data_IF_214052731739
#
_entry.id   IF_214052731739
#
_cell.length_a   1.000
_cell.length_b   1.000
_cell.length_c   1.000
_cell.angle_alpha   90.00
_cell.angle_beta   90.00
_cell.angle_gamma   90.00
#
_symmetry.space_group_name_H-M   'P 1'
#
loop_
_entity.id
_entity.type
_entity.pdbx_description
1 polymer ?
#
# COMPACT_ATOMS: atom_id res chain seq x y z
N UNK A 1 -22.65 -14.82 34.26
CA UNK A 1 -22.95 -15.65 33.11
C UNK A 1 -23.36 -14.94 31.48
N UNK A 2 -24.75 -14.58 31.71
CA UNK A 2 -24.88 -13.87 30.77
C UNK A 2 -24.87 -12.59 30.13
N UNK A 3 -24.63 -11.70 31.61
CA UNK A 3 -24.14 -10.24 31.45
C UNK A 3 -22.63 -10.27 31.21
N UNK A 4 -21.94 -11.39 31.28
CA UNK A 4 -20.22 -11.61 31.12
C UNK A 4 -19.63 -11.01 30.14
N UNK A 5 -20.59 -11.70 29.18
CA UNK A 5 -20.73 -11.82 27.86
C UNK A 5 -20.66 -10.81 27.19
N UNK A 6 -22.35 -10.06 27.38
CA UNK A 6 -22.37 -8.11 27.40
C UNK A 6 -21.30 -7.16 27.95
N UNK A 7 -19.92 -7.61 28.41
CA UNK A 7 -19.06 -6.34 28.91
C UNK A 7 -18.02 -7.02 28.05
N UNK A 8 -18.04 -7.86 27.10
CA UNK A 8 -16.90 -7.60 26.26
C UNK A 8 -17.17 -6.86 25.01
N UNK A 9 -16.37 -6.09 25.06
CA UNK A 9 -16.20 -4.90 23.79
C UNK A 9 -16.06 -5.99 22.46
N UNK A 10 -15.01 -6.70 22.59
CA UNK A 10 -14.82 -7.78 21.11
C UNK A 10 -15.83 -8.37 20.84
N UNK A 11 -16.39 -9.42 21.75
CA UNK A 11 -17.72 -9.95 21.38
C UNK A 11 -18.71 -9.16 20.76
N UNK A 12 -19.16 -7.60 21.34
CA UNK A 12 -20.06 -6.72 21.13
C UNK A 12 -19.79 -6.44 19.68
N UNK A 13 -18.62 -6.00 19.56
CA UNK A 13 -17.68 -5.41 17.74
C UNK A 13 -18.08 -6.53 16.82
N UNK A 14 -18.09 -7.91 17.00
CA UNK A 14 -17.98 -8.75 16.52
C UNK A 14 -19.68 -9.11 16.01
N UNK A 15 -20.47 -9.16 17.01
CA UNK A 15 -21.88 -9.11 16.78
C UNK A 15 -22.18 -7.94 15.79
N UNK A 16 -21.84 -6.69 15.86
CA UNK A 16 -22.03 -5.10 15.28
C UNK A 16 -21.35 -5.78 14.06
N UNK A 17 -20.57 -6.57 13.69
CA UNK A 17 -19.75 -6.66 12.73
C UNK A 17 -20.85 -7.81 11.41
N UNK A 18 -20.85 -8.73 12.39
CA UNK A 18 -21.88 -9.61 11.72
C UNK A 18 -23.31 -9.67 10.88
N UNK A 19 -24.20 -7.96 11.74
CA UNK A 19 -25.29 -7.47 11.87
C UNK A 19 -24.84 -6.40 10.18
N UNK A 20 -23.86 -5.98 10.10
CA UNK A 20 -23.50 -4.73 9.23
C UNK A 20 -23.80 -5.74 7.84
N UNK A 21 -24.59 -4.55 7.14
CA UNK A 21 -24.94 -5.08 5.75
C UNK A 21 -24.29 -5.23 4.73
N UNK A 22 -23.20 -4.90 4.79
CA UNK A 22 -21.95 -4.90 3.60
C UNK A 22 -22.97 -4.02 2.14
N UNK A 23 -23.48 -3.25 2.01
CA UNK A 23 -24.71 -2.29 0.55
C UNK A 23 -24.12 -3.02 -0.71
N UNK A 24 -22.66 -2.77 -0.79
CA UNK A 24 -22.02 -3.15 -1.75
C UNK A 24 -20.97 -4.20 -2.15
N UNK A 25 -21.40 -5.37 -0.76
CA UNK A 25 -20.85 -7.00 -0.96
C UNK A 25 -20.67 -6.98 -2.48
N UNK A 26 -19.63 -7.83 -3.10
CA UNK A 26 -19.97 -8.45 -4.31
C UNK A 26 -20.84 -9.40 -4.75
N UNK A 27 -21.95 -9.35 -5.57
CA UNK A 27 -23.17 -10.19 -5.81
C UNK A 27 -23.14 -10.41 -7.58
N UNK A 28 -22.31 -9.51 -7.99
CA UNK A 28 -22.00 -9.80 -9.87
C UNK A 28 -22.10 -11.26 -10.44
N UNK A 29 -22.55 -11.39 -11.51
CA UNK A 29 -22.73 -12.79 -11.96
C UNK A 29 -22.22 -12.72 -13.12
N UNK A 30 -21.88 -11.59 -13.92
CA UNK A 30 -21.36 -11.09 -15.04
C UNK A 30 -20.31 -9.64 -15.14
N UNK A 31 -19.63 -10.14 -16.60
CA UNK A 31 -18.52 -9.09 -16.63
C UNK A 31 -19.29 -7.42 -16.52
N UNK A 32 -20.17 -7.18 -16.89
CA UNK A 32 -20.70 -6.48 -17.25
C UNK A 32 -21.70 -5.50 -15.69
N UNK A 33 -22.06 -6.81 -15.17
CA UNK A 33 -22.70 -6.20 -13.68
C UNK A 33 -21.25 -6.11 -12.88
N UNK A 34 -20.57 -6.60 -12.84
CA UNK A 34 -19.06 -6.35 -12.19
C UNK A 34 -18.50 -4.87 -12.49
N UNK A 35 -18.28 -4.42 -13.28
CA UNK A 35 -17.55 -2.99 -14.12
C UNK A 35 -19.03 -2.05 -13.46
N UNK A 36 -20.23 -2.37 -13.44
CA UNK A 36 -20.83 -1.36 -13.29
C UNK A 36 -21.01 -1.45 -11.50
N UNK A 37 -20.69 -2.46 -10.59
CA UNK A 37 -20.68 -2.83 -9.23
C UNK A 37 -18.89 -2.00 -9.14
N UNK A 38 -17.96 -2.15 -9.55
CA UNK A 38 -16.77 -1.41 -9.37
C UNK A 38 -16.99 -0.06 -9.52
N UNK A 39 -17.97 0.62 -10.58
CA UNK A 39 -17.69 1.99 -10.59
C UNK A 39 -18.54 2.42 -9.28
N UNK A 40 -19.62 1.93 -8.82
CA UNK A 40 -20.03 2.32 -7.70
C UNK A 40 -19.30 2.59 -6.16
N UNK A 41 -18.43 1.01 -5.79
CA UNK A 41 -17.75 0.87 -5.02
C UNK A 41 -16.38 1.89 -4.86
N UNK A 42 -16.14 2.09 -6.04
CA UNK A 42 -14.88 3.15 -6.23
C UNK A 42 -14.87 4.25 -5.93
N UNK A 43 -16.59 4.81 -6.42
CA UNK A 43 -16.73 5.86 -5.98
C UNK A 43 -17.08 6.00 -4.40
N UNK A 44 -17.91 5.37 -4.19
CA UNK A 44 -17.98 4.68 -2.16
C UNK A 44 -16.56 5.05 -1.78
N UNK A 45 -15.90 3.99 -2.12
CA UNK A 45 -14.53 3.84 -1.50
C UNK A 45 -13.95 5.11 -0.94
N UNK A 46 -13.54 6.08 -2.59
CA UNK A 46 -12.78 7.13 -2.87
C UNK A 46 -13.61 8.57 -1.67
N UNK A 47 -15.32 8.36 -1.51
CA UNK A 47 -16.03 9.33 -0.18
C UNK A 47 -15.15 8.97 0.85
N UNK A 48 -15.27 7.96 1.43
CA UNK A 48 -15.28 6.85 2.33
C UNK A 48 -13.67 7.30 3.15
N UNK A 49 -12.48 7.21 2.27
CA UNK A 49 -10.70 7.63 2.73
C UNK A 49 -11.05 9.05 2.95
N UNK A 50 -11.84 9.85 2.53
CA UNK A 50 -11.96 11.01 2.87
C UNK A 50 -12.22 12.25 1.50
N UNK A 51 -12.07 11.48 0.01
CA UNK A 51 -12.53 12.41 -0.95
C UNK A 51 -10.57 12.59 -0.97
N UNK A 52 -10.41 13.50 -2.48
CA UNK A 52 -9.64 14.35 -2.81
C UNK A 52 -9.75 15.59 -2.98
N UNK A 53 -8.61 16.88 -3.27
CA UNK A 53 -8.46 17.51 -3.66
C UNK A 53 -9.05 17.92 -4.99
N UNK A 54 -10.02 18.74 -5.45
CA UNK A 54 -10.70 18.68 -6.47
C UNK A 54 -9.74 19.25 -7.77
N UNK A 55 -8.63 20.11 -7.30
CA UNK A 55 -7.37 20.68 -7.85
C UNK A 55 -6.60 20.04 -7.39
N UNK A 56 -5.45 19.55 -8.37
CA UNK A 56 -4.08 19.11 -8.41
C UNK A 56 -3.15 20.50 -7.86
N UNK A 57 -2.37 20.46 -7.36
CA UNK A 57 -1.23 21.51 -7.11
C UNK A 57 -0.31 21.22 -7.84
N UNK A 58 0.72 22.33 -8.29
CA UNK A 58 1.77 22.33 -9.14
C UNK A 58 2.93 21.17 -8.26
N UNK A 59 3.60 20.20 -9.11
CA UNK A 59 4.27 19.38 -8.37
C UNK A 59 5.54 19.98 -7.43
N UNK A 60 6.25 21.35 -8.03
CA UNK A 60 7.13 22.13 -7.53
C UNK A 60 8.53 21.06 -7.27
N UNK A 61 8.93 19.93 -7.77
CA UNK A 61 9.91 19.17 -8.19
C UNK A 61 11.26 20.05 -8.03
N UNK A 62 12.18 19.08 -6.98
CA UNK A 62 13.52 19.21 -6.83
C UNK A 62 13.89 17.60 -6.85
N UNK A 63 15.49 17.75 -6.95
CA UNK A 63 16.06 17.04 -7.07
C UNK A 63 17.40 17.34 -6.18
N UNK A 64 17.24 16.77 -5.05
CA UNK A 64 17.94 17.34 -3.82
C UNK A 64 19.76 16.76 -4.02
N UNK A 65 19.86 15.50 -4.25
CA UNK A 65 21.14 14.77 -4.05
C UNK A 65 21.26 13.82 -5.75
N UNK A 66 21.85 13.74 -6.10
CA UNK A 66 22.22 12.66 -7.66
C UNK A 66 23.21 11.96 -6.31
N UNK A 67 23.51 10.62 -6.55
CA UNK A 67 24.62 9.66 -5.84
C UNK A 67 24.59 8.23 -6.85
N UNK A 68 25.92 8.25 -7.38
CA UNK A 68 26.12 7.06 -8.05
C UNK A 68 26.26 5.68 -7.14
N UNK A 69 25.79 4.64 -7.73
CA UNK A 69 26.19 3.13 -6.89
C UNK A 69 26.48 1.90 -7.99
N UNK A 70 27.14 0.92 -7.64
CA UNK A 70 27.34 -0.04 -8.08
C UNK A 70 26.09 -0.08 -8.92
N UNK A 71 26.21 -0.32 -10.48
CA UNK A 71 24.75 -0.90 -10.84
C UNK A 71 23.63 0.12 -11.14
N UNK A 72 23.68 1.43 -10.29
CA UNK A 72 22.54 2.34 -10.18
C UNK A 72 22.55 3.63 -9.73
N UNK A 73 21.69 4.65 -10.39
CA UNK A 73 22.55 6.21 -9.68
C UNK A 73 20.86 5.99 -8.27
N UNK A 74 21.07 6.77 -7.83
CA UNK A 74 19.93 7.42 -6.56
C UNK A 74 20.02 8.70 -6.83
N UNK A 75 18.76 9.36 -6.92
CA UNK A 75 18.59 10.67 -6.79
C UNK A 75 17.81 10.96 -5.56
N UNK A 76 17.96 11.65 -4.62
CA UNK A 76 17.18 12.19 -3.50
C UNK A 76 16.12 13.15 -4.38
N UNK A 77 14.85 13.33 -4.11
CA UNK A 77 13.97 14.11 -4.44
C UNK A 77 12.42 14.57 -4.17
N UNK A 78 11.98 15.47 -4.04
CA UNK A 78 11.34 16.37 -3.33
C UNK A 78 10.23 16.65 -4.37
N UNK A 79 8.64 16.60 -3.85
CA UNK A 79 7.72 17.01 -5.23
C UNK A 79 6.29 17.53 -3.64
N UNK A 80 6.04 18.58 -4.39
CA UNK A 80 4.22 18.74 -3.57
C UNK A 80 2.95 17.57 -4.03
N UNK A 81 2.94 17.28 -2.71
CA UNK A 81 1.52 16.41 -2.72
C UNK A 81 0.04 17.70 -3.13
N UNK A 82 0.30 18.48 -2.03
CA UNK A 82 -0.79 19.68 -1.50
C UNK A 82 -0.08 20.55 -1.81
N UNK A 83 -0.34 22.16 -1.53
CA UNK A 83 0.02 22.76 -1.10
C UNK A 83 1.04 23.55 0.29
N UNK A 84 0.36 22.93 1.69
CA UNK A 84 1.51 22.82 2.59
C UNK A 84 1.92 21.24 2.91
N UNK A 85 1.79 20.42 1.87
CA UNK A 85 3.24 19.43 2.11
C UNK A 85 3.87 18.50 1.12
N UNK A 86 4.53 18.61 1.26
CA UNK A 86 6.21 18.22 0.19
C UNK A 86 6.03 16.25 1.04
N UNK A 87 6.08 15.62 -0.26
CA UNK A 87 6.70 14.43 -0.55
C UNK A 87 8.32 13.97 -0.64
N UNK A 88 9.29 13.56 0.38
CA UNK A 88 10.15 13.60 0.23
C UNK A 88 10.58 11.76 -0.25
N UNK A 89 10.98 11.51 -1.14
CA UNK A 89 11.97 10.27 -1.44
C UNK A 89 13.17 10.21 -2.13
N UNK A 90 13.00 9.04 -2.93
CA UNK A 90 14.37 8.62 -3.63
C UNK A 90 14.12 8.04 -5.29
N UNK A 91 14.22 8.45 -6.10
CA UNK A 91 14.04 7.94 -7.36
C UNK A 91 15.23 6.92 -7.47
N UNK A 92 15.33 5.84 -7.76
CA UNK A 92 16.55 4.80 -8.48
C UNK A 92 16.64 4.45 -9.83
N UNK A 93 17.25 4.47 -10.07
CA UNK A 93 17.32 4.55 -11.97
C UNK A 93 18.49 2.82 -12.52
N UNK A 94 18.07 1.62 -12.78
CA UNK A 94 19.51 1.19 -12.88
C UNK A 94 20.42 1.42 -14.03
N UNK A 95 21.89 1.08 -13.90
CA UNK A 95 22.91 1.37 -14.60
C UNK A 95 23.70 -0.34 -15.34
N UNK A 96 23.97 0.17 -17.05
CA UNK A 96 23.70 1.37 -17.80
C UNK A 96 22.18 0.82 -18.02
N UNK A 97 21.78 2.08 -18.91
CA UNK A 97 20.06 1.90 -18.98
C UNK A 97 19.73 0.68 -19.70
N UNK A 98 19.17 -0.21 -19.39
CA UNK A 98 18.83 -1.63 -19.86
C UNK A 98 18.20 -1.29 -21.44
N UNK A 99 17.87 -0.33 -21.88
CA UNK A 99 17.86 -0.03 -23.45
C UNK A 99 17.61 1.16 -23.20
N UNK A 100 17.52 1.40 -25.03
CA UNK A 100 16.80 2.89 -25.27
C UNK A 100 14.92 2.93 -24.80
N UNK A 101 14.60 1.85 -24.31
CA UNK A 101 12.75 2.12 -24.10
C UNK A 101 12.94 2.90 -22.71
N UNK A 102 11.87 3.22 -21.94
CA UNK A 102 10.94 3.64 -20.93
C UNK A 102 11.45 2.45 -19.87
N UNK A 103 11.82 2.11 -18.88
CA UNK A 103 12.11 1.09 -17.54
C UNK A 103 10.23 0.79 -17.19
N UNK A 104 10.18 -0.12 -16.99
CA UNK A 104 9.11 -0.41 -15.91
C UNK A 104 9.07 -0.17 -14.56
N UNK A 105 8.44 0.56 -13.64
CA UNK A 105 8.36 1.52 -12.49
C UNK A 105 7.57 0.98 -11.42
N UNK A 106 8.17 0.77 -10.18
CA UNK A 106 7.81 0.18 -9.24
C UNK A 106 7.65 1.73 -8.13
N UNK A 107 6.22 2.06 -7.75
CA UNK A 107 6.15 2.66 -6.74
C UNK A 107 6.47 1.93 -5.48
N UNK A 108 7.48 2.25 -4.41
CA UNK A 108 7.72 0.93 -2.94
C UNK A 108 7.35 2.05 -2.06
N UNK A 109 6.84 1.57 -1.10
CA UNK A 109 6.34 1.94 -0.09
C UNK A 109 6.56 1.20 1.35
N UNK A 110 7.36 1.41 2.14
CA UNK A 110 7.70 1.10 3.57
C UNK A 110 6.82 1.01 4.89
N UNK A 111 7.01 0.11 5.35
CA UNK A 111 6.04 -0.13 6.45
C UNK A 111 6.55 0.66 8.00
N UNK A 112 5.57 0.59 8.83
CA UNK A 112 5.91 0.67 10.26
C UNK A 112 7.50 0.70 10.76
N UNK A 113 7.72 1.85 10.61
CA UNK A 113 9.65 1.69 10.74
C UNK A 113 10.16 2.62 10.73
N UNK A 114 11.43 3.37 10.00
CA UNK A 114 12.45 4.56 9.99
C UNK A 114 11.74 5.31 8.62
N UNK A 115 10.81 4.86 8.04
CA UNK A 115 10.35 4.72 6.98
C UNK A 115 11.05 4.30 5.43
N UNK A 116 11.23 5.47 4.62
CA UNK A 116 11.56 5.15 3.52
C UNK A 116 13.16 4.54 3.53
N UNK A 117 13.99 5.32 4.02
CA UNK A 117 15.29 4.97 4.50
C UNK A 117 15.61 3.23 4.91
N UNK A 118 14.66 2.44 5.05
CA UNK A 118 14.55 0.78 5.59
C UNK A 118 14.18 0.23 4.54
N UNK A 119 13.77 0.80 3.42
CA UNK A 119 13.47 0.26 2.26
C UNK A 119 14.56 0.00 1.15
N UNK A 120 15.47 1.44 1.21
CA UNK A 120 16.38 1.42 0.15
C UNK A 120 18.08 0.99 0.91
N UNK A 121 17.61 0.80 1.87
CA UNK A 121 19.32 -0.23 2.79
C UNK A 121 20.22 1.27 3.03
N UNK A 122 19.45 2.04 4.16
CA UNK A 122 20.16 3.30 4.64
C UNK A 122 19.97 3.26 5.86
N UNK A 123 21.07 2.98 7.05
CA UNK A 123 21.16 2.63 7.96
C UNK A 123 20.87 3.97 8.84
N UNK A 124 21.32 4.09 10.31
CA UNK A 124 20.62 5.22 11.04
C UNK A 124 22.20 6.04 11.26
N UNK A 125 23.14 5.69 10.73
CA UNK A 125 24.03 6.67 10.43
C UNK A 125 24.64 6.90 9.29
N UNK A 126 23.40 6.58 8.17
CA UNK A 126 23.69 7.01 7.51
C UNK A 126 24.72 6.04 5.93
N UNK A 127 24.79 5.37 6.66
CA UNK A 127 25.87 4.27 5.82
C UNK A 127 25.11 3.13 4.84
N UNK A 128 24.94 2.35 3.93
CA UNK A 128 24.33 1.64 3.67
C UNK A 128 24.60 -0.20 3.79
N UNK A 129 23.51 -0.56 4.09
CA UNK A 129 24.00 -2.13 4.57
C UNK A 129 24.59 -2.96 3.54
N UNK A 130 25.38 -3.79 3.76
CA UNK A 130 26.08 -4.83 3.41
C UNK A 130 25.58 -5.89 2.85
N UNK A 131 24.19 -6.22 3.41
CA UNK A 131 23.30 -7.26 2.30
C UNK A 131 21.68 -6.72 2.94
N UNK A 132 20.91 -7.42 2.23
CA UNK A 132 19.19 -7.20 1.98
C UNK A 132 19.15 -7.61 4.01
N UNK A 133 18.33 -6.61 4.25
CA UNK A 133 17.92 -7.05 6.16
C UNK A 133 16.88 -6.14 6.70
N UNK A 134 16.37 -6.27 7.40
CA UNK A 134 15.18 -5.82 8.58
C UNK A 134 13.91 -6.47 7.72
N UNK A 135 13.11 -6.47 8.77
CA UNK A 135 11.39 -7.08 7.93
C UNK A 135 11.03 -7.20 7.26
N UNK A 136 11.59 -5.55 6.42
CA UNK A 136 10.95 -4.76 5.11
C UNK A 136 11.87 -5.40 3.77
N UNK A 137 13.02 -5.90 4.28
CA UNK A 137 14.02 -6.34 3.20
C UNK A 137 14.72 -6.04 2.09
N UNK A 138 14.94 -4.38 2.67
CA UNK A 138 15.49 -3.60 1.27
C UNK A 138 14.58 -3.64 -0.22
N UNK A 139 13.10 -4.41 0.18
CA UNK A 139 12.52 -4.43 -0.87
C UNK A 139 12.28 -3.67 -2.40
N UNK A 140 12.83 -2.28 -1.81
CA UNK A 140 13.23 -1.44 -3.42
C UNK A 140 14.33 -1.54 -4.06
N UNK A 141 15.54 -1.81 -3.24
CA UNK A 141 16.78 -2.54 -3.92
C UNK A 141 16.68 -3.32 -4.73
N UNK A 142 15.69 -4.47 -3.87
CA UNK A 142 15.16 -5.82 -4.85
C UNK A 142 14.28 -5.39 -5.89
N UNK A 143 13.40 -4.34 -5.99
CA UNK A 143 12.95 -3.76 -7.37
C UNK A 143 14.13 -3.67 -8.35
N UNK A 144 14.99 -3.00 -8.06
CA UNK A 144 15.75 -2.62 -9.00
C UNK A 144 16.84 -3.62 -9.10
N UNK A 145 17.31 -4.74 -8.05
CA UNK A 145 17.86 -5.39 -8.57
C UNK A 145 16.90 -6.62 -10.06
N UNK A 146 15.87 -6.76 -9.98
CA UNK A 146 14.76 -7.28 -10.72
C UNK A 146 14.50 -6.27 -12.27
N UNK A 147 15.41 -5.17 -12.07
CA UNK A 147 15.22 -4.09 -13.56
C UNK A 147 14.08 -3.14 -13.51
N UNK A 148 13.53 -2.89 -12.10
CA UNK A 148 12.54 -1.71 -12.58
C UNK A 148 12.97 -0.79 -12.07
N UNK A 149 12.78 0.69 -12.87
CA UNK A 149 12.93 1.69 -12.03
C UNK A 149 12.32 2.06 -10.70
N UNK A 150 13.01 2.64 -9.81
CA UNK A 150 11.88 2.61 -8.32
C UNK A 150 11.61 3.80 -7.80
N UNK A 151 10.36 4.03 -7.59
CA UNK A 151 10.05 5.26 -6.64
C UNK A 151 9.98 5.33 -4.97
N UNK A 152 10.88 5.17 -4.37
CA UNK A 152 10.28 4.89 -2.76
C UNK A 152 10.48 6.36 -2.26
N UNK A 153 8.97 6.20 -1.86
CA UNK A 153 8.40 7.70 -0.76
C UNK A 153 8.21 7.37 0.53
N UNK A 154 8.51 8.62 1.27
CA UNK A 154 8.34 8.76 2.53
C UNK A 154 6.82 8.49 2.57
N UNK A 155 6.51 7.73 3.82
CA UNK A 155 4.84 7.90 3.93
C UNK A 155 4.23 8.71 4.82
N UNK A 156 2.85 9.41 4.78
CA UNK A 156 2.74 10.49 5.84
C UNK A 156 2.98 10.06 7.43
N UNK A 157 3.42 10.55 8.14
CA UNK A 157 3.50 10.24 9.35
C UNK A 157 4.56 9.24 9.84
N UNK A 158 5.48 9.08 8.75
CA UNK A 158 7.55 8.18 9.33
C UNK A 158 8.24 8.68 8.50
N UNK A 159 9.24 8.03 8.93
CA UNK A 159 10.70 8.87 8.82
C UNK A 159 10.73 10.23 8.27
N UNK A 160 11.18 10.96 7.59
CA UNK A 160 11.18 12.65 7.37
C UNK A 160 9.85 13.13 7.44
N UNK A 161 8.47 12.81 7.54
CA UNK A 161 7.12 13.26 7.59
C UNK A 161 6.26 13.10 8.65
N UNK A 162 7.50 13.00 9.96
CA UNK A 162 7.06 12.72 11.42
C UNK A 162 7.06 13.61 11.85
N UNK A 163 6.07 14.03 13.15
CA UNK A 163 6.31 15.88 13.84
C UNK A 163 7.28 15.69 14.79
N UNK A 164 7.28 16.75 15.28
CA UNK A 164 8.92 16.89 16.08
C UNK A 164 8.56 16.03 17.49
N UNK A 165 7.39 15.35 17.82
CA UNK A 165 7.01 14.48 19.07
C UNK A 165 7.63 13.14 18.91
N UNK A 166 7.57 12.83 17.98
CA UNK A 166 7.80 11.55 17.29
C UNK A 166 9.44 11.53 16.70
N UNK A 167 9.64 12.74 16.15
CA UNK A 167 11.13 13.02 15.84
C UNK A 167 12.06 12.41 17.41
N UNK A 168 11.69 13.07 18.37
CA UNK A 168 12.33 13.04 19.80
C UNK A 168 12.21 11.56 20.27
N UNK A 169 11.40 10.58 20.21
CA UNK A 169 11.13 9.14 20.27
C UNK A 169 11.97 8.12 19.44
N UNK A 170 13.05 8.66 18.37
CA UNK A 170 13.64 8.10 17.82
C UNK A 170 13.08 7.50 16.66
N UNK A 171 14.28 6.89 16.13
CA UNK A 171 14.05 6.67 14.51
C UNK A 171 12.47 5.51 13.79
N UNK A 172 12.50 4.57 14.48
CA UNK A 172 11.20 3.68 14.66
C UNK A 172 9.60 4.46 14.87
N UNK A 173 9.82 5.34 15.63
CA UNK A 173 8.65 5.56 16.14
C UNK A 173 7.87 6.44 14.78
N UNK A 174 6.38 6.34 14.88
CA UNK A 174 5.31 7.07 14.15
C UNK A 174 4.59 8.39 14.47
N UNK A 175 3.76 9.29 13.55
CA UNK A 175 3.28 10.42 14.32
C UNK A 175 1.85 9.99 13.73
N UNK A 176 1.31 8.49 13.38
CA UNK A 176 0.31 8.17 13.01
C UNK A 176 -1.02 8.57 13.98
N UNK A 177 -0.90 8.49 15.43
CA UNK A 177 -1.61 8.34 16.10
C UNK A 177 -2.23 9.97 16.21
N UNK A 178 -1.22 10.97 16.52
CA UNK A 178 -2.21 12.51 16.44
C UNK A 178 -2.51 12.74 14.87
N UNK A 179 -2.03 11.78 13.50
CA UNK A 179 -2.00 12.59 12.62
C UNK A 179 -3.36 11.96 11.95
N UNK A 180 -3.49 10.53 12.36
CA UNK A 180 -4.65 9.76 12.13
C UNK A 180 -6.12 10.48 12.70
N UNK A 181 -5.58 10.57 14.20
CA UNK A 181 -7.00 11.44 14.80
C UNK A 181 -7.44 12.69 14.44
N UNK A 182 -6.72 13.69 13.87
CA UNK A 182 -6.79 15.09 13.34
C UNK A 182 -7.42 14.81 11.85
N UNK A 183 -6.58 13.69 11.04
CA UNK A 183 -7.83 13.62 9.45
C UNK A 183 -9.04 13.31 9.81
N UNK A 184 -9.29 12.17 10.53
CA UNK A 184 -10.95 11.51 10.90
C UNK A 184 -11.42 13.15 11.75
N UNK A 185 -11.20 14.27 12.66
CA UNK A 185 -11.84 14.94 12.40
C UNK A 185 -12.16 16.03 11.57
N UNK A 186 -11.53 15.90 10.44
CA UNK A 186 -11.40 16.86 9.32
C UNK A 186 -12.74 15.83 8.81
N UNK A 187 -12.91 14.87 8.51
CA UNK A 187 -13.67 13.56 7.98
C UNK A 187 -12.70 13.06 6.56
N UNK A 188 -11.56 12.96 7.09
CA UNK A 188 -10.89 12.32 5.95
C UNK A 188 -10.10 11.43 6.97
N UNK A 189 -9.28 10.38 6.38
CA UNK A 189 -8.75 9.47 6.88
C UNK A 189 -6.98 9.23 6.31
N UNK A 190 -6.02 8.71 7.44
CA UNK A 190 -4.65 8.64 6.79
C UNK A 190 -4.42 7.64 5.70
N UNK A 191 -5.22 6.99 5.46
CA UNK A 191 -5.27 5.59 3.95
C UNK A 191 -5.33 6.65 3.07
N UNK A 192 -6.53 7.72 3.06
CA UNK A 192 -6.88 8.88 1.62
C UNK A 192 -5.76 9.70 1.82
N UNK A 193 -4.79 10.14 2.71
CA UNK A 193 -4.03 10.63 2.99
C UNK A 193 -2.29 10.14 2.26
N UNK A 194 -2.32 9.20 2.50
CA UNK A 194 -1.71 8.31 1.54
C UNK A 194 -1.43 7.39 0.54
N UNK A 195 -2.70 7.49 0.38
CA UNK A 195 -2.96 7.18 -1.03
C UNK A 195 -3.30 8.61 -2.23
N UNK A 196 -3.58 9.56 -1.68
CA UNK A 196 -3.36 10.75 -2.37
C UNK A 196 -2.22 11.02 -2.62
N UNK A 197 -0.77 11.04 -1.76
CA UNK A 197 0.32 11.14 -1.76
C UNK A 197 0.85 10.14 -3.43
N UNK A 198 0.59 8.66 -2.81
CA UNK A 198 0.90 8.14 -4.36
C UNK A 198 0.59 8.53 -5.45
N UNK A 199 -0.59 8.70 -5.54
CA UNK A 199 -1.26 9.48 -6.65
C UNK A 199 -0.71 10.40 -7.51
N UNK A 200 0.07 11.49 -6.43
CA UNK A 200 1.03 12.45 -6.36
C UNK A 200 2.26 11.84 -6.96
N UNK A 201 2.89 10.79 -6.42
CA UNK A 201 3.84 10.22 -6.78
C UNK A 201 3.60 9.89 -8.61
N UNK A 202 2.90 9.04 -8.41
CA UNK A 202 2.51 8.48 -10.06
C UNK A 202 2.36 9.82 -11.04
N UNK A 203 2.03 10.93 -10.44
CA UNK A 203 2.12 12.68 -11.27
C UNK A 203 3.85 13.09 -11.56
N UNK A 204 4.61 12.63 -10.60
CA UNK A 204 5.63 12.93 -10.56
C UNK A 204 6.26 11.91 -11.61
N UNK A 205 6.04 10.48 -11.73
CA UNK A 205 6.76 9.50 -12.55
C UNK A 205 6.51 10.10 -14.03
N UNK A 206 4.78 10.14 -14.09
CA UNK A 206 4.63 10.76 -15.47
C UNK A 206 5.36 12.01 -16.11
N UNK A 207 6.73 13.26 -15.16
CA UNK A 207 7.62 13.75 -16.03
C UNK A 207 8.69 13.40 -16.13
N UNK A 208 9.01 11.94 -15.90
CA UNK A 208 10.56 11.26 -16.08
C UNK A 208 10.08 10.43 -17.36
N UNK A 209 11.19 10.95 -18.55
CA UNK A 209 10.93 10.40 -19.73
C UNK A 209 11.51 9.17 -19.71
N UNK A 210 12.02 8.49 -18.76
CA UNK A 210 12.56 7.39 -18.50
C UNK A 210 11.89 6.29 -18.11
N UNK A 211 10.36 6.82 -17.80
CA UNK A 211 9.44 6.00 -17.03
C UNK A 211 8.32 5.31 -17.83
N UNK A 212 8.15 4.66 -17.68
CA UNK A 212 7.08 3.82 -18.74
C UNK A 212 5.65 3.66 -17.65
N UNK A 213 4.39 4.91 -18.04
CA UNK A 213 3.78 4.81 -17.17
C UNK A 213 2.61 3.64 -18.30
N UNK A 214 2.75 2.79 -18.84
CA UNK A 214 2.18 1.90 -19.30
C UNK A 214 2.23 0.82 -18.52
N UNK A 215 3.76 0.42 -17.81
CA UNK A 215 4.34 -0.29 -17.02
C UNK A 215 4.60 0.06 -15.53
N UNK A 216 3.67 0.33 -14.86
CA UNK A 216 3.44 0.80 -13.69
C UNK A 216 3.18 0.21 -12.88
N UNK A 217 4.02 -0.37 -11.51
CA UNK A 217 3.46 -1.36 -10.47
C UNK A 217 3.65 -0.42 -8.98
N UNK A 218 2.87 -0.91 -8.10
CA UNK A 218 3.43 -0.48 -7.05
C UNK A 218 3.19 -1.48 -5.88
N UNK A 219 4.42 -1.39 -4.89
CA UNK A 219 5.00 -1.92 -3.83
C UNK A 219 5.05 -1.80 -2.40
N UNK A 220 4.29 -2.54 -1.19
CA UNK A 220 4.64 -1.95 0.12
C UNK A 220 4.23 -3.43 1.31
N UNK A 221 4.69 -2.75 2.30
CA UNK A 221 4.44 -4.09 3.47
C UNK A 221 3.65 -3.79 4.39
N UNK A 222 3.51 -4.10 5.22
CA UNK A 222 2.76 -3.24 6.36
C UNK A 222 1.40 -2.26 6.10
N UNK A 223 1.89 -1.12 6.67
CA UNK A 223 1.38 0.40 6.84
C UNK A 223 1.57 0.71 5.21
N UNK A 224 2.77 0.08 4.59
CA UNK A 224 2.66 0.51 3.14
C UNK A 224 2.09 -0.48 2.14
N UNK A 225 1.91 -2.20 2.61
CA UNK A 225 0.92 -2.73 2.42
C UNK A 225 -0.60 -1.61 2.22
N UNK A 226 -1.20 -1.31 3.05
CA UNK A 226 -2.26 -0.67 3.21
C UNK A 226 -2.59 0.64 2.41
N UNK A 227 -1.02 1.38 1.90
CA UNK A 227 -1.50 2.34 1.05
C UNK A 227 -1.42 1.75 -0.29
N UNK A 228 -0.66 0.87 -0.76
CA UNK A 228 -0.58 0.06 -1.94
C UNK A 228 -1.57 -0.42 -2.42
N UNK A 229 -2.59 -1.23 -1.08
CA UNK A 229 -4.02 -1.84 -1.67
C UNK A 229 -5.03 -1.12 -2.40
N UNK A 230 -5.33 0.24 -1.26
CA UNK A 230 -6.08 1.55 -1.30
C UNK A 230 -5.59 2.00 -2.51
N UNK A 231 -4.37 2.24 -3.03
CA UNK A 231 -3.84 2.87 -3.92
C UNK A 231 -4.38 2.29 -5.10
N UNK A 232 -4.44 0.92 -5.42
CA UNK A 232 -4.03 0.12 -6.41
C UNK A 232 -5.78 -0.03 -6.83
N UNK A 233 -6.66 0.09 -5.67
CA UNK A 233 -8.18 -0.16 -6.05
C UNK A 233 -8.85 1.41 -6.23
N UNK A 234 -7.94 2.35 -5.79
CA UNK A 234 -8.61 3.75 -6.20
C UNK A 234 -8.21 4.01 -7.49
N UNK A 235 -7.11 3.99 -7.86
CA UNK A 235 -5.94 4.40 -8.98
C UNK A 235 -5.78 3.61 -9.97
N UNK A 236 -6.44 3.63 -11.01
CA UNK A 236 -6.87 3.08 -12.34
C UNK A 236 -5.06 3.02 -13.31
N UNK A 237 -4.66 3.80 -13.23
CA UNK A 237 -2.93 4.05 -13.29
C UNK A 237 -1.52 2.79 -12.95
N UNK A 238 -2.03 2.01 -11.97
CA UNK A 238 -1.43 0.67 -11.18
C UNK A 238 -1.84 -0.03 -12.32
N UNK A 239 -1.03 -0.92 -12.75
CA UNK A 239 -1.02 -2.13 -13.25
C UNK A 239 -0.74 -3.14 -12.87
N UNK A 240 0.46 -3.51 -11.59
CA UNK A 240 0.27 -4.52 -10.67
C UNK A 240 0.61 -3.74 -9.34
N UNK A 241 0.01 -4.55 -8.12
CA UNK A 241 0.15 -4.13 -7.02
C UNK A 241 0.53 -5.50 -6.18
N UNK A 242 1.64 -5.18 -5.36
CA UNK A 242 2.30 -6.51 -4.42
C UNK A 242 1.82 -5.84 -3.13
N UNK A 243 1.37 -6.78 -2.26
CA UNK A 243 0.47 -6.30 -1.06
C UNK A 243 1.24 -7.21 -0.10
N UNK A 244 2.18 -7.23 0.55
CA UNK A 244 3.04 -7.56 1.55
C UNK A 244 2.21 -7.61 3.03
N UNK A 245 2.05 -8.46 4.24
CA UNK A 245 1.53 -8.36 5.27
C UNK A 245 0.82 -7.33 5.53
N UNK A 246 -0.40 -7.61 5.19
CA UNK A 246 -1.48 -6.66 4.98
C UNK A 246 -3.03 -7.07 4.44
N UNK A 247 -3.40 -7.51 3.48
CA UNK A 247 -4.41 -8.26 2.95
C UNK A 247 -4.77 -9.25 3.53
N UNK A 248 -5.90 -8.90 4.49
CA UNK A 248 -6.97 -9.76 5.44
C UNK A 248 -8.23 -9.51 5.51
N UNK A 249 -8.91 -9.97 6.48
CA UNK A 249 -10.38 -9.44 6.93
C UNK A 249 -10.40 -8.01 7.53
N UNK A 250 -11.14 -6.79 7.60
CA UNK A 250 -11.34 -6.18 8.53
C UNK A 250 -11.62 -6.38 10.00
N UNK A 251 -12.55 -7.26 9.69
CA UNK A 251 -12.88 -8.40 11.07
C UNK A 251 -11.47 -8.61 11.77
N UNK A 252 -10.92 -10.23 11.17
CA UNK A 252 -10.09 -10.56 12.02
C UNK A 252 -8.80 -9.55 12.28
N UNK A 253 -8.00 -8.56 11.68
CA UNK A 253 -6.85 -7.63 12.30
C UNK A 253 -7.80 -6.53 13.13
N UNK A 254 -8.08 -5.31 11.76
CA UNK A 254 -7.91 -4.44 11.78
C UNK A 254 -9.19 -3.62 13.10
N UNK A 255 -10.19 -4.36 12.90
CA UNK A 255 -11.24 -4.27 13.90
C UNK A 255 -10.70 -5.11 15.69
N UNK A 256 -10.30 -6.25 15.23
CA UNK A 256 -10.14 -7.59 16.37
C UNK A 256 -8.85 -7.53 17.14
N UNK A 257 -8.04 -6.39 16.43
CA UNK A 257 -6.41 -6.63 16.87
C UNK A 257 -6.15 -5.00 17.66
N UNK A 258 -5.21 -5.27 18.72
CA UNK A 258 -4.46 -3.26 18.58
C UNK A 258 -4.23 -3.15 17.23
N UNK A 259 -4.33 -2.16 16.54
CA UNK A 259 -4.05 -1.47 15.11
C UNK A 259 -3.61 -0.08 15.81
N UNK A 260 -2.66 0.02 14.58
CA UNK A 260 -2.53 1.75 14.55
C UNK A 260 -3.60 2.48 13.46
N UNK A 261 -3.85 3.47 14.79
CA UNK A 261 -5.58 3.95 13.91
C UNK A 261 -5.52 4.64 12.35
N UNK A 262 -4.29 4.19 11.65
CA UNK A 262 -3.56 4.74 10.22
C UNK A 262 -4.85 4.18 9.62
N UNK A 263 -5.12 2.66 9.88
CA UNK A 263 -5.71 2.13 8.87
C UNK A 263 -7.06 2.17 8.99
N UNK A 264 -7.70 2.82 9.71
CA UNK A 264 -8.93 2.80 10.15
C UNK A 264 -9.95 3.55 8.64
N UNK A 265 -10.77 2.89 8.16
CA UNK A 265 -11.37 3.91 7.42
C UNK A 265 -13.00 3.66 7.98
N UNK A 266 -13.32 4.90 8.81
CA UNK A 266 -14.80 5.20 9.29
C UNK A 266 -15.77 4.54 7.89
N UNK A 267 -16.60 3.82 8.79
CA UNK A 267 -18.14 3.26 7.59
C UNK A 267 -18.07 2.26 6.34
N UNK A 268 -16.86 2.00 6.42
CA UNK A 268 -16.30 1.45 5.29
C UNK A 268 -17.29 -0.16 5.36
N UNK A 269 -17.50 -0.91 6.19
CA UNK A 269 -17.61 -1.98 6.79
C UNK A 269 -19.26 -1.71 6.03
N UNK A 270 -20.13 -0.86 6.65
CA UNK A 270 -21.40 -0.73 5.98
C UNK A 270 -21.03 -0.92 4.01
N UNK A 271 -20.17 -0.93 3.87
CA UNK A 271 -20.48 -1.30 2.40
C UNK A 271 -19.71 -2.28 1.84
N UNK A 272 -18.65 -2.30 2.41
CA UNK A 272 -17.32 -3.58 1.86
C UNK A 272 -16.84 -4.11 2.88
N UNK A 273 -16.22 -5.53 2.23
CA UNK A 273 -15.16 -6.06 3.34
C UNK A 273 -13.99 -5.81 2.33
N UNK A 274 -12.72 -6.11 2.67
CA UNK A 274 -11.46 -5.99 2.24
C UNK A 274 -11.33 -6.71 0.52
N UNK A 275 -11.82 -7.71 0.71
CA UNK A 275 -12.25 -8.82 -0.34
C UNK A 275 -13.14 -8.26 -1.54
N UNK A 276 -14.10 -7.18 -1.08
CA UNK A 276 -14.74 -6.80 -1.85
C UNK A 276 -14.06 -5.60 -2.77
N UNK A 277 -12.62 -4.97 -2.00
CA UNK A 277 -12.30 -4.09 -2.48
C UNK A 277 -11.13 -4.29 -3.17
N UNK A 278 -10.36 -5.48 -2.89
CA UNK A 278 -9.67 -6.19 -3.98
C UNK A 278 -10.55 -6.48 -5.19
N UNK A 279 -11.54 -6.75 -5.28
CA UNK A 279 -12.35 -7.07 -6.74
C UNK A 279 -12.39 -5.14 -7.50
N UNK A 280 -11.76 -4.14 -6.79
CA UNK A 280 -11.53 -3.34 -7.87
C UNK A 280 -10.70 -2.85 -8.77
N UNK A 281 -9.40 -4.00 -8.45
CA UNK A 281 -8.06 -3.78 -8.95
C UNK A 281 -8.10 -4.74 -9.84
N UNK A 282 -9.31 -6.24 -10.13
CA UNK A 282 -9.57 -6.54 -11.11
C UNK A 282 -10.02 -6.11 -12.71
N UNK A 283 -9.30 -6.11 -13.87
CA UNK A 283 -8.34 -7.35 -13.75
C UNK A 283 -6.81 -7.08 -13.89
N UNK A 284 -6.86 -6.01 -13.11
CA UNK A 284 -5.20 -5.60 -12.89
C UNK A 284 -5.00 -6.45 -12.24
N UNK A 285 -3.12 -7.52 -11.99
CA UNK A 285 -2.67 -7.64 -11.50
C UNK A 285 -2.57 -7.42 -9.88
N UNK A 286 -3.41 -8.21 -8.71
CA UNK A 286 -2.75 -8.10 -7.33
C UNK A 286 -1.69 -9.40 -7.03
N UNK A 287 -1.15 -9.30 -6.61
CA UNK A 287 -0.56 -10.30 -5.62
C UNK A 287 -0.23 -9.99 -4.25
N UNK A 288 -0.50 -11.21 -3.35
CA UNK A 288 -0.80 -11.24 -1.92
C UNK A 288 0.63 -11.79 -1.44
N UNK A 289 1.43 -11.89 -0.16
CA UNK A 289 1.87 -12.59 0.50
C UNK A 289 1.92 -12.42 2.07
N UNK A 290 2.18 -13.06 2.86
CA UNK A 290 1.80 -13.38 4.24
C UNK A 290 2.47 -14.29 4.82
N UNK A 291 3.37 -14.07 5.70
CA UNK A 291 4.21 -14.57 6.83
C UNK A 291 3.11 -15.65 7.55
N UNK A 292 3.31 -17.15 7.47
CA UNK A 292 2.57 -18.44 8.45
C UNK A 292 2.22 -17.95 10.36
N UNK A 293 3.29 -16.99 10.48
CA UNK A 293 3.19 -16.49 11.96
C UNK A 293 3.09 -15.37 12.09
N UNK A 294 2.51 -14.55 11.16
CA UNK A 294 2.22 -12.78 11.42
C UNK A 294 1.18 -12.96 12.06
N UNK A 295 1.22 -12.16 13.32
CA UNK A 295 0.38 -12.10 14.33
C UNK A 295 -0.74 -11.13 14.38
N UNK A 296 -0.23 -10.00 13.18
CA UNK A 296 -1.07 -8.77 13.03
C UNK A 296 -2.33 -8.89 11.86
N UNK A 297 -1.86 -9.36 10.82
CA UNK A 297 -2.58 -9.88 9.50
C UNK A 297 -2.71 -12.05 9.95
N UNK A 298 -3.43 -12.69 10.55
CA UNK A 298 -3.89 -13.87 11.03
C UNK A 298 -3.57 -14.76 9.24
N UNK A 299 -3.52 -15.39 9.12
CA UNK A 299 -2.66 -16.49 7.82
C UNK A 299 -4.26 -16.75 7.54
N UNK A 300 -5.07 -17.26 8.16
CA UNK A 300 -6.45 -18.04 7.96
C UNK A 300 -7.54 -17.00 7.48
N UNK A 301 -7.37 -16.01 8.07
CA UNK A 301 -8.24 -14.62 7.71
C UNK A 301 -7.75 -14.61 6.13
N UNK A 302 -6.15 -14.39 6.28
CA UNK A 302 -5.84 -14.10 5.00
C UNK A 302 -6.20 -14.49 3.79
N UNK A 303 -6.25 -16.25 4.12
CA UNK A 303 -6.72 -17.53 2.50
C UNK A 303 -7.88 -17.27 2.78
N UNK A 304 -8.78 -17.27 4.01
CA UNK A 304 -10.68 -16.58 3.79
C UNK A 304 -10.60 -15.55 2.55
N UNK A 305 -10.10 -14.07 2.65
CA UNK A 305 -9.97 -12.82 1.77
C UNK A 305 -9.90 -13.32 0.26
N UNK A 306 -8.22 -13.54 0.18
CA UNK A 306 -7.76 -14.33 -0.61
C UNK A 306 -8.59 -15.21 -1.64
N UNK A 307 -9.68 -16.27 -1.79
CA UNK A 307 -10.27 -16.79 -2.19
C UNK A 307 -11.45 -16.62 -2.39
N UNK A 308 -11.99 -15.20 -1.23
CA UNK A 308 -13.18 -14.79 -1.46
C UNK A 308 -13.14 -13.50 -2.79
N UNK A 309 -11.87 -12.79 -2.39
CA UNK A 309 -11.49 -12.36 -3.84
C UNK A 309 -10.93 -12.32 -5.02
N UNK A 310 -10.83 -14.23 -5.06
CA UNK A 310 -10.56 -15.16 -6.37
C UNK A 310 -12.12 -15.43 -7.41
N UNK A 311 -12.95 -15.34 -6.08
CA UNK A 311 -13.88 -15.27 -7.20
C UNK A 311 -14.06 -14.20 -7.78
N UNK A 312 -14.44 -13.12 -7.36
CA UNK A 312 -14.42 -11.52 -7.48
C UNK A 312 -13.53 -11.45 -8.81
N UNK A 313 -12.41 -12.24 -9.34
CA UNK A 313 -11.25 -12.04 -9.99
C UNK A 313 -12.11 -13.14 -11.24
N UNK A 314 -12.39 -13.97 -10.95
CA UNK A 314 -13.04 -15.52 -12.16
C UNK A 314 -14.17 -14.34 -12.78
N UNK A 315 -15.19 -13.34 -12.43
CA UNK A 315 -15.99 -13.00 -12.82
C UNK A 315 -15.00 -12.07 -14.22
N UNK A 316 -13.82 -11.25 -14.19
CA UNK A 316 -13.45 -11.13 -14.83
C UNK A 316 -12.76 -12.05 -15.79
N UNK A 317 -12.81 -12.99 -16.23
CA UNK A 317 -12.20 -13.77 -16.47
C UNK A 317 -10.10 -13.51 -16.28
N UNK A 318 -10.07 -13.52 -15.15
CA UNK A 318 -8.49 -12.71 -14.83
C UNK A 318 -7.99 -13.78 -13.77
N UNK A 319 -8.20 -14.59 -13.83
CA UNK A 319 -7.83 -16.03 -12.47
C UNK A 319 -6.15 -15.85 -12.34
N UNK A 320 -5.55 -15.56 -13.58
CA UNK A 320 -4.33 -15.31 -13.33
C UNK A 320 -3.36 -13.82 -13.16
N UNK A 321 -4.18 -13.26 -12.70
CA UNK A 321 -3.70 -11.80 -12.18
C UNK A 321 -4.18 -11.69 -11.11
N UNK A 322 -4.42 -12.78 -10.09
CA UNK A 322 -4.58 -13.20 -8.75
C UNK A 322 -3.80 -13.98 -8.05
N UNK A 323 -2.34 -13.41 -7.59
CA UNK A 323 -1.60 -14.50 -6.95
C UNK A 323 -1.44 -14.01 -5.49
N UNK A 324 -1.23 -15.23 -4.69
CA UNK A 324 -0.84 -15.87 -3.76
C UNK A 324 0.48 -16.83 -2.69
N UNK A 325 0.88 -15.74 -2.34
CA UNK A 325 2.31 -16.70 -1.45
C UNK A 325 2.21 -16.26 0.10
N UNK A 326 2.43 -17.96 0.50
CA UNK A 326 2.93 -17.71 1.96
C UNK A 326 4.03 -18.94 2.01
N UNK A 327 4.29 -18.08 3.52
CA UNK A 327 6.22 -18.08 3.85
C UNK A 327 6.42 -18.64 5.14
N UNK A 328 7.37 -18.88 5.72
CA UNK A 328 7.67 -19.41 7.06
C UNK A 328 8.23 -18.08 7.48
N UNK A 329 7.37 -16.88 8.38
CA UNK A 329 8.27 -16.24 9.23
C UNK A 329 6.76 -15.32 9.70
N UNK A 330 7.19 -14.79 10.94
CA UNK A 330 6.38 -13.44 11.41
C UNK A 330 5.99 -12.37 10.07
N UNK A 331 5.35 -11.14 10.51
CA UNK A 331 5.54 -10.29 9.79
C UNK A 331 6.81 -9.58 9.21
N UNK A 332 7.06 -10.11 7.74
CA UNK A 332 8.33 -9.60 7.04
C UNK A 332 7.89 -9.61 5.74
N UNK A 333 8.93 -9.21 4.57
CA UNK A 333 8.41 -9.07 3.19
C UNK A 333 9.29 -10.58 3.03
N UNK A 334 8.61 -11.61 1.85
CA UNK A 334 9.76 -12.19 1.00
C UNK A 334 10.22 -11.94 -0.22
N UNK A 335 9.16 -11.44 -0.87
CA UNK A 335 9.35 -11.07 -2.43
C UNK A 335 9.79 -12.20 -3.79
N UNK A 336 9.69 -13.71 -3.40
CA UNK A 336 9.81 -14.55 -4.43
C UNK A 336 9.11 -14.72 -5.38
N UNK A 337 7.69 -14.98 -5.16
CA UNK A 337 6.45 -15.31 -6.08
C UNK A 337 6.38 -13.81 -6.54
N UNK A 338 6.24 -12.81 -5.48
CA UNK A 338 6.07 -11.39 -5.74
C UNK A 338 6.84 -11.08 -7.15
N UNK A 339 8.14 -11.27 -7.26
CA UNK A 339 8.93 -10.62 -8.39
C UNK A 339 8.42 -11.59 -9.59
N UNK A 340 8.41 -12.80 -9.39
CA UNK A 340 8.71 -13.94 -10.82
C UNK A 340 6.32 -13.15 -11.17
N UNK A 341 5.80 -13.02 -10.67
CA UNK A 341 4.28 -12.82 -10.87
C UNK A 341 4.45 -11.05 -11.40
N UNK A 342 5.51 -10.02 -10.71
CA UNK A 342 5.54 -8.49 -11.55
C UNK A 342 6.39 -8.57 -12.91
N UNK A 343 7.45 -9.95 -13.17
CA UNK A 343 7.75 -9.76 -14.08
C UNK A 343 6.75 -10.26 -14.85
N UNK A 344 5.61 -10.97 -15.14
CA UNK A 344 4.70 -11.48 -16.07
C UNK A 344 3.69 -10.55 -16.50
N UNK A 345 3.39 -9.49 -15.27
CA UNK A 345 2.27 -8.30 -15.63
C UNK A 345 2.90 -6.83 -15.82
N UNK A 346 4.28 -6.94 -15.88
CA UNK A 346 5.00 -5.35 -16.35
C UNK A 346 6.14 -5.95 -17.28
#
# INVERSE_FOLDING_TARGET
MYYEQERDTLAFTHQLYAETPRQLAFQATTMAEAEAWQVELRAKLTELVGGFPPERCDLESEVLESREFPGYIRETVQFKSRRHSVIFGYFLSPKPPKSSTPNPTILCLAGHGRGVDDIVGIEEDGSMRAEWGGYQNDFALQCLAHGYSVLAIEQFGFGHRRDAVAHQKGGGSSSCQPSAGAALLLGQTMVGWRVYDAMRAFDYLSTRPEVDMNRLGIMGISGGGTTTFFTAAIDTRVKAAVVSGYFNTFRDSILSLSHCIDNYIPNVLQYAEMYDIAGLIAPRALFIESGTEDTIFPIEATRFAVNAAKAIFNCFNADDKLGFEVFEAGHSFYGVGAFEFLKQAL
#
